data_IF_860075047455
#
_entry.id   IF_860075047455
#
_cell.length_a   1.000
_cell.length_b   1.000
_cell.length_c   1.000
_cell.angle_alpha   90.00
_cell.angle_beta   90.00
_cell.angle_gamma   90.00
#
_symmetry.space_group_name_H-M   'P 1'
#
loop_
_entity.id
_entity.type
_entity.pdbx_description
1 polymer ?
#
# COMPACT_ATOMS: atom_id res chain seq x y z
N UNK A 1 -9.87 -1.38 5.62
CA UNK A 1 -10.04 -0.43 4.40
C UNK A 1 -8.94 1.26 4.93
N UNK A 2 -8.66 1.48 4.13
CA UNK A 2 -8.00 3.25 3.92
C UNK A 2 -7.33 3.06 4.75
N UNK A 3 -6.14 2.22 4.81
CA UNK A 3 -5.33 2.42 6.58
C UNK A 3 -4.44 3.63 6.80
N UNK A 4 -4.34 4.50 5.73
CA UNK A 4 -4.05 5.85 6.08
C UNK A 4 -4.68 6.48 7.57
N UNK A 5 -6.26 6.17 7.40
CA UNK A 5 -7.15 6.76 8.34
C UNK A 5 -6.67 5.51 10.00
N UNK A 6 -5.94 4.39 10.09
CA UNK A 6 -6.17 3.69 10.96
C UNK A 6 -5.01 4.37 12.01
N UNK A 7 -5.35 4.20 13.16
CA UNK A 7 -4.53 4.62 14.33
C UNK A 7 -3.09 4.00 14.64
N UNK A 8 -2.13 4.41 14.89
CA UNK A 8 -0.86 3.84 15.32
C UNK A 8 -0.65 2.60 15.58
N UNK A 9 -1.28 2.08 16.61
CA UNK A 9 -1.11 0.86 17.50
C UNK A 9 -1.99 -0.19 16.10
N UNK A 10 -2.75 -0.09 15.12
CA UNK A 10 -3.21 -1.04 13.75
C UNK A 10 -2.13 -1.21 13.23
N UNK A 11 -0.99 -0.35 13.15
CA UNK A 11 0.46 -0.81 12.70
C UNK A 11 1.29 -1.36 13.31
N UNK A 12 0.95 -1.53 14.84
CA UNK A 12 2.11 -2.27 15.43
C UNK A 12 1.35 -4.27 15.29
N UNK A 13 -0.05 -4.22 15.54
CA UNK A 13 -0.40 -5.07 14.96
C UNK A 13 -0.31 -5.96 13.85
N UNK A 14 -0.66 -5.07 12.19
CA UNK A 14 -0.05 -5.60 11.02
C UNK A 14 1.40 -5.85 10.95
N UNK A 15 2.34 -5.26 11.70
CA UNK A 15 4.04 -5.34 11.60
C UNK A 15 4.13 -6.66 12.12
N UNK A 16 3.40 -7.29 13.64
CA UNK A 16 3.54 -8.25 14.38
C UNK A 16 2.85 -9.53 13.23
N UNK A 17 1.53 -9.21 12.93
CA UNK A 17 1.07 -10.01 11.53
C UNK A 17 2.38 -10.56 10.46
N UNK A 18 2.38 -9.64 9.77
CA UNK A 18 3.51 -9.70 8.52
C UNK A 18 5.12 -10.12 9.53
N UNK A 19 5.36 -9.93 10.24
CA UNK A 19 6.63 -10.78 10.37
C UNK A 19 6.81 -12.17 11.61
N UNK A 20 5.15 -12.45 12.45
CA UNK A 20 5.74 -13.85 13.31
C UNK A 20 4.57 -14.65 12.40
N UNK A 21 3.53 -14.28 11.38
CA UNK A 21 2.29 -14.63 10.55
C UNK A 21 1.33 -15.08 11.57
N UNK A 22 1.32 -14.11 12.62
CA UNK A 22 0.21 -15.27 14.00
C UNK A 22 0.28 -13.56 15.00
N UNK A 23 -1.20 -13.70 15.33
CA UNK A 23 -1.20 -12.39 16.66
C UNK A 23 -1.99 -13.19 17.31
N UNK A 24 -1.73 -12.58 18.80
CA UNK A 24 -2.71 -13.20 19.71
C UNK A 24 -3.48 -12.42 20.37
N UNK A 25 -4.81 -12.28 20.31
CA UNK A 25 -6.04 -11.41 20.93
C UNK A 25 -5.57 -10.80 22.34
N UNK A 26 -6.24 -9.98 22.92
CA UNK A 26 -6.00 -9.58 24.51
C UNK A 26 -7.22 -10.85 24.81
N UNK A 27 -7.98 -11.62 24.40
CA UNK A 27 -8.42 -12.64 25.20
C UNK A 27 -7.62 -13.96 24.86
N UNK A 28 -6.24 -13.98 24.62
CA UNK A 28 -5.36 -15.39 24.52
C UNK A 28 -5.62 -16.01 23.41
N UNK A 29 -6.01 -15.91 22.14
CA UNK A 29 -6.62 -16.51 21.42
C UNK A 29 -5.79 -16.31 20.48
N UNK A 30 -5.10 -17.29 19.73
CA UNK A 30 -3.93 -17.24 18.80
C UNK A 30 -4.80 -17.06 17.41
N UNK A 31 -4.09 -16.67 16.06
CA UNK A 31 -5.08 -16.30 15.00
C UNK A 31 -3.46 -16.75 14.13
N UNK A 32 -3.86 -17.70 13.44
CA UNK A 32 -2.10 -18.12 12.00
C UNK A 32 -2.69 -17.20 10.58
N UNK A 33 -1.89 -16.54 9.98
CA UNK A 33 -1.79 -15.60 8.91
C UNK A 33 -1.14 -16.49 8.24
N UNK A 34 0.24 -17.49 8.02
CA UNK A 34 0.79 -17.86 7.40
C UNK A 34 0.56 -18.44 5.97
N UNK A 35 -0.74 -19.06 5.77
CA UNK A 35 -1.28 -18.94 4.47
C UNK A 35 -2.68 -18.13 3.87
N UNK A 36 -2.40 -16.48 4.22
CA UNK A 36 -3.49 -15.43 3.86
C UNK A 36 -2.81 -14.65 3.90
N UNK A 37 -3.28 -14.61 2.03
CA UNK A 37 -2.99 -12.82 1.75
C UNK A 37 -3.72 -11.99 1.89
N UNK A 38 -2.93 -10.71 2.39
CA UNK A 38 -3.65 -9.61 3.72
C UNK A 38 -3.20 -8.39 2.03
N UNK A 39 -4.85 -7.84 2.03
CA UNK A 39 -5.02 -6.95 0.85
C UNK A 39 -5.35 -5.45 1.76
N UNK A 40 -4.68 -4.37 1.42
CA UNK A 40 -5.13 -3.65 1.92
C UNK A 40 -5.54 -2.47 1.12
N UNK A 41 -5.81 -1.33 1.51
CA UNK A 41 -6.65 -0.14 0.62
C UNK A 41 -6.25 0.96 1.31
N UNK A 42 -5.83 1.93 0.26
CA UNK A 42 -5.21 3.44 0.74
C UNK A 42 -5.87 4.53 -0.30
N UNK A 43 -5.77 6.02 -0.07
CA UNK A 43 -6.46 6.63 -0.67
C UNK A 43 -5.75 8.01 -1.24
N UNK A 44 -4.21 7.07 -0.44
CA UNK A 44 -2.85 7.88 -1.14
C UNK A 44 -2.54 7.83 -1.89
N UNK A 45 -1.77 8.78 -2.87
CA UNK A 45 -1.71 9.17 -4.18
C UNK A 45 -3.07 9.12 -5.38
N UNK A 46 -3.99 9.22 -4.99
CA UNK A 46 -5.41 8.70 -5.32
C UNK A 46 -5.72 10.09 -6.43
N UNK A 47 -5.25 11.24 -5.97
CA UNK A 47 -5.59 12.03 -6.90
C UNK A 47 -5.01 12.69 -8.34
N UNK A 48 -3.67 11.96 -7.61
CA UNK A 48 -2.43 12.02 -9.24
C UNK A 48 -2.85 11.10 -9.98
N UNK A 49 -2.62 9.64 -9.55
CA UNK A 49 -3.59 8.71 -10.49
C UNK A 49 -4.90 9.25 -11.46
N UNK A 50 -5.91 9.86 -10.99
CA UNK A 50 -6.67 10.81 -11.24
C UNK A 50 -6.44 11.58 -12.09
N UNK A 51 -5.07 12.63 -12.04
CA UNK A 51 -4.79 13.95 -12.93
C UNK A 51 -4.04 13.45 -14.09
N UNK A 52 -3.53 12.12 -14.14
CA UNK A 52 -2.41 11.59 -14.48
C UNK A 52 -3.91 10.86 -16.14
N UNK A 53 -4.63 10.47 -15.84
CA UNK A 53 -5.78 10.12 -16.58
C UNK A 53 -6.69 10.80 -17.18
N UNK A 54 -6.37 12.60 -17.22
CA UNK A 54 -7.21 13.57 -17.90
C UNK A 54 -6.25 14.09 -19.25
N UNK A 55 -4.48 13.79 -18.97
CA UNK A 55 -4.05 14.42 -19.22
C UNK A 55 -3.33 14.04 -20.50
N UNK A 56 -3.79 12.99 -21.09
CA UNK A 56 -3.60 12.09 -22.18
C UNK A 56 -4.00 11.23 -22.58
N UNK A 57 -4.90 10.56 -23.23
CA UNK A 57 -5.38 9.29 -24.27
C UNK A 57 -4.65 9.93 -25.72
N UNK A 58 -3.70 10.48 -25.63
CA UNK A 58 -2.56 10.02 -27.39
C UNK A 58 -2.55 8.56 -27.75
N UNK A 59 -2.80 8.03 -28.84
CA UNK A 59 -2.28 6.95 -29.09
C UNK A 59 -1.54 6.53 -29.53
N UNK A 60 -0.36 5.92 -28.63
CA UNK A 60 0.92 6.07 -29.12
C UNK A 60 1.72 5.40 -28.16
N UNK A 61 2.02 3.99 -28.86
CA UNK A 61 3.14 3.02 -28.53
C UNK A 61 2.88 2.46 -27.49
N UNK A 62 3.22 1.25 -27.08
CA UNK A 62 3.43 0.40 -25.71
C UNK A 62 4.69 0.88 -25.22
N UNK A 63 5.98 1.38 -25.32
CA UNK A 63 6.63 2.47 -25.04
C UNK A 63 6.37 3.21 -24.03
N UNK A 64 5.57 4.22 -24.89
CA UNK A 64 4.87 5.77 -23.76
C UNK A 64 4.32 5.43 -22.87
N UNK A 65 3.36 3.79 -22.60
CA UNK A 65 2.50 3.62 -21.61
C UNK A 65 3.14 2.97 -20.59
N UNK A 66 4.06 2.31 -20.96
CA UNK A 66 5.42 2.06 -19.65
C UNK A 66 5.75 3.13 -18.95
N UNK A 67 6.45 4.06 -19.94
CA UNK A 67 7.14 5.08 -19.39
C UNK A 67 6.45 6.09 -18.47
N UNK A 68 4.56 6.20 -18.93
CA UNK A 68 4.02 7.04 -18.26
C UNK A 68 3.39 6.45 -16.66
N UNK A 69 3.64 5.16 -16.73
CA UNK A 69 3.05 4.02 -15.77
C UNK A 69 4.35 3.91 -14.89
N UNK A 70 5.55 3.80 -14.81
CA UNK A 70 6.61 4.11 -13.90
C UNK A 70 6.64 5.17 -13.30
N UNK A 71 6.24 6.31 -14.14
CA UNK A 71 6.62 8.08 -13.57
C UNK A 71 5.17 8.14 -12.41
N UNK A 72 4.29 7.35 -12.76
CA UNK A 72 2.91 7.62 -12.23
C UNK A 72 3.53 6.63 -10.48
N UNK A 73 3.71 5.73 -11.16
CA UNK A 73 4.19 4.52 -9.83
C UNK A 73 4.77 5.33 -8.73
N UNK A 74 5.61 5.83 -9.22
CA UNK A 74 7.00 6.81 -8.23
C UNK A 74 6.36 7.63 -7.88
N UNK A 75 5.46 8.67 -8.42
CA UNK A 75 5.14 9.35 -7.68
C UNK A 75 3.84 8.97 -6.70
N UNK A 76 3.12 7.85 -6.79
CA UNK A 76 2.39 7.18 -5.70
C UNK A 76 3.17 6.66 -4.80
N UNK A 77 4.46 6.22 -5.17
CA UNK A 77 5.05 5.40 -3.86
C UNK A 77 5.70 6.46 -2.77
N UNK A 78 6.08 8.04 -3.31
CA UNK A 78 6.64 9.12 -2.87
C UNK A 78 5.87 9.58 -1.65
N UNK A 79 4.57 9.33 -1.98
CA UNK A 79 3.35 10.02 -1.56
C UNK A 79 2.81 8.98 0.03
N UNK A 80 2.91 7.36 -0.85
CA UNK A 80 3.30 6.32 0.34
C UNK A 80 4.57 6.88 1.41
N UNK A 81 5.57 6.76 1.01
CA UNK A 81 7.00 6.99 1.62
C UNK A 81 6.77 7.88 2.88
N UNK A 82 5.79 9.29 2.12
CA UNK A 82 5.70 10.16 3.08
C UNK A 82 4.64 10.10 4.45
N UNK A 83 3.58 8.99 3.94
CA UNK A 83 2.18 8.82 4.79
C UNK A 83 2.53 7.71 5.55
N UNK A 84 3.51 6.80 5.43
CA UNK A 84 3.50 5.49 6.32
C UNK A 84 4.85 5.54 6.70
N UNK A 85 5.51 4.96 7.76
CA UNK A 85 6.81 4.46 8.08
C UNK A 85 7.59 3.40 6.98
N UNK A 86 8.56 3.24 6.80
CA UNK A 86 9.47 2.92 6.16
C UNK A 86 9.45 1.02 6.62
N UNK A 87 9.64 0.88 7.85
CA UNK A 87 9.36 -0.51 8.24
C UNK A 87 8.06 -1.07 7.64
N UNK A 88 6.84 -0.31 7.89
CA UNK A 88 5.85 -1.02 7.15
C UNK A 88 5.60 -1.09 5.47
N UNK A 89 6.31 -0.28 4.49
CA UNK A 89 5.91 -0.26 3.65
C UNK A 89 7.30 -1.54 2.83
N UNK A 90 8.61 -1.30 3.63
CA UNK A 90 9.50 -2.51 3.44
C UNK A 90 8.97 -3.84 3.96
N UNK A 91 7.42 -4.05 4.17
CA UNK A 91 7.12 -5.36 4.50
C UNK A 91 6.11 -5.64 3.60
N UNK A 92 5.47 -4.88 2.77
CA UNK A 92 4.28 -4.98 1.62
C UNK A 92 5.27 -5.54 0.37
N UNK A 93 5.18 -6.01 -0.27
CA UNK A 93 5.45 -6.94 -1.61
C UNK A 93 4.46 -6.04 -2.55
#
# INVERSE_FOLDING_TARGET
DEIEKAHPDVFHVLLQMMEDGRVTDAQGRTVDFRNTVIIMTSNVGANLIRREHRLGFKPGGADRDEMNYESMKEQVMDELRRTFRPEFLNRVD
#
